data_IF_456067289168
#
_entry.id   IF_456067289168
#
_cell.length_a   1.000
_cell.length_b   1.000
_cell.length_c   1.000
_cell.angle_alpha   90.00
_cell.angle_beta   90.00
_cell.angle_gamma   90.00
#
_symmetry.space_group_name_H-M   'P 1'
#
loop_
_entity.id
_entity.type
_entity.pdbx_description
1 polymer ?
#
# COMPACT_ATOMS: atom_id res chain seq x y z
N UNK A 1 -10.90 -1.10 -8.66
CA UNK A 1 -12.12 -0.37 -8.47
C UNK A 1 -11.38 -0.03 -6.96
N UNK A 2 -12.04 1.58 -6.64
CA UNK A 2 -11.25 2.15 -5.65
C UNK A 2 -13.23 2.64 -4.51
N UNK A 3 -11.85 2.40 -3.01
CA UNK A 3 -13.07 2.83 -1.99
C UNK A 3 -12.10 3.66 -1.42
N UNK A 4 -12.67 4.96 -0.59
CA UNK A 4 -12.30 5.94 -0.39
C UNK A 4 -13.04 6.36 0.75
N UNK A 5 -12.51 6.76 2.26
CA UNK A 5 -13.25 7.31 3.59
C UNK A 5 -13.51 8.82 3.06
N UNK A 6 -14.61 8.95 4.04
CA UNK A 6 -15.10 10.30 3.66
C UNK A 6 -13.93 11.57 4.25
N UNK A 7 -12.94 11.12 5.29
CA UNK A 7 -11.97 11.43 6.02
C UNK A 7 -10.86 12.10 4.46
N UNK A 8 -10.31 10.95 3.86
CA UNK A 8 -9.23 10.26 3.01
C UNK A 8 -9.86 11.28 1.51
N UNK A 9 -10.95 11.68 1.71
CA UNK A 9 -11.87 12.20 0.42
C UNK A 9 -11.54 14.16 0.49
N UNK A 10 -11.68 14.07 1.88
CA UNK A 10 -11.24 15.62 2.37
C UNK A 10 -10.06 16.23 2.36
N UNK A 11 -9.40 14.80 2.83
CA UNK A 11 -7.40 15.55 2.24
C UNK A 11 -7.00 15.20 1.39
N UNK A 12 -7.26 14.23 0.20
CA UNK A 12 -7.45 14.77 -1.26
C UNK A 12 -7.93 16.12 -2.05
N UNK A 13 -8.51 16.19 -1.82
CA UNK A 13 -9.33 17.33 -2.29
C UNK A 13 -9.02 18.50 -1.39
N UNK A 14 -8.13 18.65 -0.50
CA UNK A 14 -6.96 20.17 -0.49
C UNK A 14 -5.84 20.41 -0.98
N UNK A 15 -5.52 18.91 -1.18
CA UNK A 15 -4.23 18.71 -1.51
C UNK A 15 -4.42 18.79 -3.62
N UNK A 16 -5.64 18.59 -4.04
CA UNK A 16 -5.85 18.61 -5.29
C UNK A 16 -5.08 19.25 -6.38
N UNK A 17 -4.73 20.42 -6.02
CA UNK A 17 -3.90 21.53 -7.22
C UNK A 17 -2.33 21.15 -7.06
N UNK A 18 -2.33 20.72 -5.25
CA UNK A 18 -0.65 19.72 -5.47
C UNK A 18 -0.73 18.61 -5.99
N UNK A 19 -1.29 17.60 -5.69
CA UNK A 19 -0.90 16.39 -6.27
C UNK A 19 -0.78 16.63 -8.18
N UNK A 20 -1.59 17.78 -8.52
CA UNK A 20 -1.32 18.12 -10.32
C UNK A 20 0.44 18.40 -10.35
N UNK A 21 0.75 19.10 -9.39
CA UNK A 21 1.96 20.10 -9.83
C UNK A 21 3.00 19.05 -9.35
N UNK A 22 2.80 18.39 -8.01
CA UNK A 22 3.91 17.41 -7.45
C UNK A 22 4.44 16.44 -8.69
N UNK A 23 5.84 16.52 -8.49
CA UNK A 23 6.79 15.11 -8.72
C UNK A 23 6.68 14.18 -7.85
N UNK A 24 6.71 13.11 -7.87
CA UNK A 24 7.23 11.73 -6.89
C UNK A 24 8.71 12.25 -6.76
N UNK A 25 9.04 11.82 -5.45
CA UNK A 25 10.16 11.40 -5.01
C UNK A 25 10.86 10.15 -5.93
N UNK A 26 11.96 10.43 -6.28
CA UNK A 26 13.25 9.70 -6.96
C UNK A 26 13.16 7.97 -5.99
N UNK A 27 13.30 8.25 -4.48
CA UNK A 27 13.76 7.57 -3.55
C UNK A 27 12.43 6.47 -3.45
N UNK A 28 10.99 6.87 -3.71
CA UNK A 28 10.04 6.51 -3.45
C UNK A 28 9.68 5.58 -4.73
N UNK A 29 10.44 6.37 -6.09
CA UNK A 29 10.61 5.06 -7.48
C UNK A 29 11.11 4.01 -7.19
N UNK A 30 12.79 4.33 -6.69
CA UNK A 30 13.44 3.21 -6.26
C UNK A 30 12.86 2.06 -5.71
N UNK A 31 11.79 2.14 -4.52
CA UNK A 31 11.03 1.01 -4.00
C UNK A 31 10.31 0.37 -4.85
N UNK A 32 9.89 0.54 -6.06
CA UNK A 32 8.84 -0.40 -6.89
C UNK A 32 9.87 -1.31 -7.85
N UNK A 33 10.85 -2.20 -6.83
CA UNK A 33 10.73 -3.45 -7.28
C UNK A 33 10.17 -4.71 -6.42
N UNK A 34 9.84 -5.70 -6.89
CA UNK A 34 9.74 -7.14 -6.45
C UNK A 34 10.02 -8.28 -6.34
N UNK A 35 9.97 -9.34 -5.67
CA UNK A 35 10.13 -10.37 -5.14
C UNK A 35 8.72 -11.18 -5.21
N UNK A 36 9.05 -12.78 -6.02
CA UNK A 36 7.73 -13.74 -5.68
C UNK A 36 8.86 -14.72 -5.10
N UNK A 37 8.10 -15.06 -3.71
CA UNK A 37 8.74 -15.84 -3.10
C UNK A 37 7.25 -16.90 -2.01
N UNK A 38 7.16 -18.13 -3.06
CA UNK A 38 6.14 -19.27 -2.22
C UNK A 38 5.24 -18.59 -2.80
N UNK A 39 4.42 -18.03 -3.88
CA UNK A 39 3.60 -17.71 -4.21
C UNK A 39 2.80 -15.63 -3.79
N UNK A 40 3.84 -15.35 -2.96
CA UNK A 40 3.79 -14.00 -2.17
C UNK A 40 4.88 -13.17 -2.69
N UNK A 41 4.12 -12.04 -2.80
CA UNK A 41 4.78 -11.04 -3.89
C UNK A 41 5.12 -9.82 -2.81
N UNK A 42 6.70 -9.54 -2.75
CA UNK A 42 6.83 -8.73 -1.92
C UNK A 42 7.90 -7.24 -2.10
N UNK A 43 7.97 -5.88 -1.86
CA UNK A 43 8.18 -5.49 -2.11
C UNK A 43 9.89 -5.57 -1.60
N UNK A 44 10.77 -5.82 -2.97
CA UNK A 44 12.25 -5.99 -2.84
C UNK A 44 12.90 -5.60 -1.85
N UNK A 45 13.05 -4.46 -1.41
CA UNK A 45 13.89 -3.54 -0.07
C UNK A 45 13.53 -4.25 1.23
N UNK A 46 12.01 -4.65 0.82
CA UNK A 46 11.71 -5.26 2.76
C UNK A 46 12.29 -6.92 2.83
N UNK A 47 12.98 -7.68 1.51
CA UNK A 47 13.56 -8.50 1.69
C UNK A 47 14.97 -8.58 1.98
N UNK A 48 15.86 -6.68 1.83
CA UNK A 48 17.01 -7.11 2.25
C UNK A 48 16.91 -6.50 3.74
N UNK A 49 15.94 -5.88 4.19
CA UNK A 49 15.44 -6.19 5.92
C UNK A 49 15.00 -7.09 6.07
N UNK A 50 14.61 -8.45 6.23
CA UNK A 50 13.70 -9.37 6.79
C UNK A 50 14.43 -10.51 6.49
N UNK A 51 15.06 -10.67 5.98
CA UNK A 51 15.84 -11.68 5.06
C UNK A 51 15.40 -12.75 4.60
N UNK A 52 13.66 -12.68 4.11
CA UNK A 52 12.94 -13.13 3.88
C UNK A 52 12.88 -14.55 2.45
N UNK A 53 13.48 -15.55 2.68
CA UNK A 53 13.60 -16.42 1.49
C UNK A 53 12.61 -17.38 1.41
N UNK A 54 11.63 -17.72 2.54
CA UNK A 54 10.57 -19.12 2.05
C UNK A 54 9.57 -18.68 3.09
N UNK A 55 8.15 -18.55 2.95
CA UNK A 55 7.38 -18.46 3.26
C UNK A 55 6.95 -19.47 4.69
N UNK A 56 6.78 -20.01 5.49
CA UNK A 56 6.21 -20.79 6.71
C UNK A 56 5.05 -20.96 6.59
N UNK A 57 4.23 -21.79 5.90
CA UNK A 57 2.62 -22.08 6.70
C UNK A 57 2.73 -22.36 7.82
N UNK A 58 3.12 -22.71 8.69
CA UNK A 58 2.98 -22.80 10.22
C UNK A 58 3.05 -21.69 10.68
N UNK A 59 3.71 -20.70 10.73
CA UNK A 59 4.55 -19.12 10.90
C UNK A 59 3.00 -18.40 10.55
N UNK A 60 2.39 -18.29 9.03
CA UNK A 60 1.40 -17.50 9.04
C UNK A 60 0.29 -18.19 9.56
N UNK A 61 -0.17 -19.47 9.98
CA UNK A 61 -1.66 -20.06 10.26
C UNK A 61 -1.25 -19.58 11.87
N UNK A 62 0.15 -19.17 12.28
CA UNK A 62 0.13 -18.59 13.66
C UNK A 62 -0.16 -17.42 14.06
N UNK A 63 0.29 -16.68 13.02
CA UNK A 63 0.50 -14.73 13.70
C UNK A 63 -0.54 -14.45 12.31
N UNK A 64 -0.88 -14.51 11.20
CA UNK A 64 -1.23 -13.62 10.51
C UNK A 64 -2.15 -14.20 9.43
N UNK A 65 -2.75 -15.07 9.83
CA UNK A 65 -4.43 -15.71 9.22
C UNK A 65 -4.13 -16.53 8.11
N UNK A 66 -3.72 -16.31 7.22
CA UNK A 66 -3.29 -16.17 5.79
C UNK A 66 -2.61 -15.47 5.13
N UNK A 67 -2.47 -16.03 4.03
CA UNK A 67 -0.86 -15.26 2.68
C UNK A 67 -1.48 -13.75 2.47
N UNK A 68 -2.68 -13.43 2.45
CA UNK A 68 -2.54 -11.95 2.04
C UNK A 68 -2.63 -11.16 3.37
N UNK A 69 -2.94 -11.68 4.44
CA UNK A 69 -2.75 -11.20 6.02
C UNK A 69 -1.28 -11.18 5.64
N UNK A 70 -0.13 -12.08 5.99
CA UNK A 70 1.23 -12.08 5.67
C UNK A 70 1.92 -10.90 4.88
N UNK A 71 1.53 -11.28 3.87
CA UNK A 71 1.78 -9.93 3.16
C UNK A 71 1.21 -8.42 3.27
N UNK A 72 0.04 -8.48 3.78
CA UNK A 72 0.03 -7.01 4.32
C UNK A 72 0.70 -6.32 5.55
N UNK A 73 0.94 -7.62 6.29
CA UNK A 73 1.94 -6.97 7.14
C UNK A 73 3.43 -6.65 6.79
N UNK A 74 4.04 -7.11 5.90
CA UNK A 74 5.37 -7.02 5.27
C UNK A 74 5.44 -5.93 4.31
N UNK A 75 4.53 -6.25 3.11
CA UNK A 75 4.28 -5.26 2.28
C UNK A 75 4.07 -3.82 3.38
N UNK A 76 4.11 -3.22 3.93
CA UNK A 76 3.99 -2.13 4.80
C UNK A 76 5.23 -1.01 4.74
N UNK A 77 5.06 0.19 4.44
CA UNK A 77 5.61 1.07 4.99
C UNK A 77 5.52 2.69 5.22
N UNK A 78 6.12 3.45 5.75
CA UNK A 78 6.06 4.67 5.67
C UNK A 78 6.29 5.27 4.93
N UNK A 79 5.53 6.12 4.40
CA UNK A 79 6.07 7.16 3.04
C UNK A 79 6.72 8.27 3.37
N UNK A 80 6.09 8.95 4.44
CA UNK A 80 7.25 10.35 5.06
C UNK A 80 8.53 9.50 5.55
N UNK A 81 8.92 8.53 5.92
CA UNK A 81 10.19 8.09 5.55
C UNK A 81 11.60 7.84 4.35
N UNK A 82 10.60 8.72 3.42
CA UNK A 82 11.58 8.85 2.12
C UNK A 82 10.71 9.92 1.48
N UNK A 83 10.46 10.46 2.13
CA UNK A 83 9.76 12.07 1.73
C UNK A 83 9.67 13.28 2.58
N UNK A 84 10.60 13.95 2.17
CA UNK A 84 10.61 15.46 2.59
C UNK A 84 9.34 16.67 2.42
N UNK A 85 9.21 16.14 1.10
CA UNK A 85 7.97 16.98 0.82
C UNK A 85 6.51 16.78 1.12
N UNK A 86 5.65 17.32 0.63
CA UNK A 86 3.98 17.06 0.90
C UNK A 86 3.65 15.20 0.91
N UNK A 87 3.18 15.04 2.26
CA UNK A 87 3.25 13.04 2.13
C UNK A 87 2.28 12.69 1.21
N UNK A 88 1.08 13.49 1.66
CA UNK A 88 -0.51 12.70 0.98
C UNK A 88 0.28 12.95 -0.56
N UNK A 89 0.46 13.80 -1.22
CA UNK A 89 0.91 14.07 -2.51
C UNK A 89 1.64 13.06 -3.42
N UNK A 90 2.68 12.43 -2.63
CA UNK A 90 3.77 11.72 -2.85
C UNK A 90 2.89 10.45 -2.73
N UNK A 91 2.10 9.79 -1.51
CA UNK A 91 1.54 8.89 -1.21
C UNK A 91 0.34 8.49 -2.92
N UNK A 92 -0.55 9.18 -3.05
CA UNK A 92 -1.08 9.79 -4.41
C UNK A 92 -0.80 9.14 -5.83
N UNK A 93 1.03 9.78 -5.81
CA UNK A 93 1.54 9.72 -7.28
C UNK A 93 2.12 8.60 -6.77
N UNK A 94 2.77 7.96 -5.63
CA UNK A 94 3.08 6.41 -5.57
C UNK A 94 2.63 5.19 -5.85
N UNK A 95 0.98 5.71 -5.78
CA UNK A 95 0.11 4.80 -6.05
C UNK A 95 0.01 4.68 -7.39
N UNK A 96 -0.33 5.76 -7.95
CA UNK A 96 -0.29 5.90 -9.44
C UNK A 96 0.88 4.99 -10.28
N UNK A 97 2.33 4.92 -9.63
CA UNK A 97 3.36 4.74 -10.21
C UNK A 97 3.64 3.47 -9.76
N UNK A 98 3.27 2.75 -9.19
CA UNK A 98 2.82 0.99 -8.49
C UNK A 98 1.62 0.98 -9.28
N UNK A 99 0.69 1.31 -9.69
CA UNK A 99 -0.35 0.89 -10.43
C UNK A 99 0.47 0.44 -11.78
N UNK A 100 1.33 1.50 -12.63
CA UNK A 100 1.77 1.07 -13.70
C UNK A 100 3.09 0.23 -13.83
N UNK A 101 3.82 0.18 -12.93
CA UNK A 101 4.99 -0.79 -12.40
C UNK A 101 3.77 -2.31 -11.86
N UNK A 102 3.16 -1.99 -11.15
CA UNK A 102 2.23 -3.84 -11.38
C UNK A 102 2.05 -4.30 -12.28
N UNK A 103 0.84 -3.54 -13.27
CA UNK A 103 0.39 -4.02 -14.30
C UNK A 103 1.22 -4.60 -15.78
N UNK A 104 2.89 -3.69 -15.40
CA UNK A 104 3.90 -4.13 -16.39
C UNK A 104 4.91 -5.53 -16.20
N UNK A 105 4.70 -5.77 -14.53
CA UNK A 105 5.79 -7.42 -14.36
C UNK A 105 4.79 -8.06 -14.17
N UNK A 106 3.27 -7.63 -13.49
CA UNK A 106 2.44 -8.59 -13.43
C UNK A 106 0.55 -8.73 -13.86
N UNK A 107 0.85 -8.51 -15.36
CA UNK A 107 -0.22 -8.23 -15.87
C UNK A 107 -1.53 -8.91 -16.20
N UNK A 108 -1.14 -10.02 -15.59
CA UNK A 108 -2.82 -11.23 -15.45
C UNK A 108 -3.00 -11.22 -13.38
N UNK A 109 -2.41 -10.25 -12.63
CA UNK A 109 -2.96 -10.64 -11.40
C UNK A 109 -2.73 -9.79 -10.86
N UNK A 110 -4.08 -9.33 -9.81
CA UNK A 110 -4.84 -8.46 -9.15
C UNK A 110 -3.86 -8.34 -7.73
N UNK A 111 -4.23 -6.75 -7.54
CA UNK A 111 -3.79 -6.68 -6.10
C UNK A 111 -4.70 -5.59 -5.60
N UNK A 112 -4.86 -5.56 -3.93
CA UNK A 112 -5.24 -4.74 -3.07
C UNK A 112 -4.26 -3.56 -3.01
N UNK A 113 -4.27 -2.44 -3.12
CA UNK A 113 -3.34 -1.05 -2.10
C UNK A 113 -4.13 -0.74 -0.87
N UNK A 114 -3.93 -0.77 -0.09
CA UNK A 114 -4.13 0.37 1.17
C UNK A 114 -3.32 1.53 1.24
N UNK A 115 -4.09 2.71 1.67
CA UNK A 115 -3.18 3.66 1.87
C UNK A 115 -3.94 4.55 3.02
N UNK A 116 -3.28 4.50 4.48
CA UNK A 116 -3.52 5.99 5.22
C UNK A 116 -3.31 6.63 5.40
N UNK A 117 -3.99 7.41 5.95
CA UNK A 117 -3.03 9.18 6.16
C UNK A 117 -3.52 9.59 7.38
N UNK A 118 -2.70 9.87 8.43
CA UNK A 118 -2.70 10.60 9.72
C UNK A 118 -2.07 12.36 9.47
N UNK A 119 -3.00 13.01 9.46
CA UNK A 119 -2.91 14.48 9.57
C UNK A 119 -3.17 15.07 10.63
N UNK A 120 -2.58 15.16 12.27
CA UNK A 120 -2.72 15.87 13.17
C UNK A 120 -1.98 16.36 14.45
N UNK A 121 -2.12 16.83 15.32
CA UNK A 121 -0.67 17.38 16.23
C UNK A 121 0.21 16.47 16.26
N UNK A 122 0.51 15.32 16.15
CA UNK A 122 1.54 14.88 15.87
C UNK A 122 2.33 14.84 14.82
N UNK A 123 1.73 15.20 13.22
CA UNK A 123 2.39 15.20 12.65
C UNK A 123 1.45 14.61 11.48
N UNK A 124 2.26 14.75 10.06
CA UNK A 124 1.87 14.21 8.88
C UNK A 124 2.55 12.40 8.65
N UNK A 125 1.46 11.40 8.31
CA UNK A 125 2.02 9.85 8.72
C UNK A 125 1.29 9.38 7.34
N UNK A 126 1.80 8.66 6.33
CA UNK A 126 0.90 7.94 5.40
C UNK A 126 1.74 6.58 5.51
N UNK A 127 0.76 6.12 5.59
CA UNK A 127 1.38 4.04 5.53
C UNK A 127 0.76 3.36 4.45
N UNK A 128 1.14 2.89 3.22
CA UNK A 128 1.33 2.21 2.29
C UNK A 128 1.41 0.88 2.08
N UNK A 129 0.36 0.01 1.75
CA UNK A 129 0.27 -1.56 2.19
C UNK A 129 -0.40 -1.80 0.76
N UNK A 130 0.04 -2.89 0.26
CA UNK A 130 -0.48 -4.06 -0.46
C UNK A 130 -0.04 -5.33 -0.21
N UNK A 131 -1.19 -6.41 -0.63
CA UNK A 131 -1.07 -7.63 -1.05
C UNK A 131 -1.78 -8.10 -2.43
N UNK A 132 -1.16 -9.38 -3.04
CA UNK A 132 -1.68 -9.88 -4.24
C UNK A 132 -3.11 -10.84 -4.00
N UNK A 133 -4.59 -10.19 -4.89
CA UNK A 133 -5.43 -11.02 -4.23
C UNK A 133 -5.50 -12.75 -4.91
N UNK A 134 -6.33 -13.03 -3.72
CA UNK A 134 -6.40 -14.65 -3.60
C UNK A 134 -7.81 -14.97 -3.08
N UNK A 135 -8.24 -16.17 -4.35
CA UNK A 135 -9.57 -16.97 -3.73
C UNK A 135 -9.60 -16.76 -2.39
N UNK A 136 -10.86 -16.38 -1.59
CA UNK A 136 -11.28 -16.93 -0.43
C UNK A 136 -10.53 -16.05 0.88
N UNK A 137 -9.46 -15.06 0.15
CA UNK A 137 -8.69 -14.44 1.20
C UNK A 137 -9.13 -12.98 1.06
N UNK A 138 -9.62 -12.39 2.51
CA UNK A 138 -9.83 -10.95 2.29
C UNK A 138 -9.16 -9.85 3.58
N UNK A 139 -8.80 -9.08 3.35
CA UNK A 139 -8.22 -8.34 4.38
C UNK A 139 -8.86 -7.04 4.94
N UNK A 140 -9.99 -7.16 3.50
CA UNK A 140 -10.93 -5.57 3.64
C UNK A 140 -12.32 -5.81 3.47
N UNK A 141 -12.99 -5.61 4.23
CA UNK A 141 -14.45 -5.37 3.94
C UNK A 141 -14.85 -3.94 3.26
N UNK A 142 -15.17 -3.88 2.56
CA UNK A 142 -15.90 -2.63 2.07
C UNK A 142 -17.01 -1.85 2.47
N UNK A 143 -18.22 -2.13 2.87
CA UNK A 143 -18.80 -2.07 4.07
C UNK A 143 -18.43 -1.01 5.21
N UNK A 144 -17.46 -1.56 5.51
CA UNK A 144 -16.51 -1.06 6.80
C UNK A 144 -16.20 0.58 6.57
N UNK A 145 -16.02 0.56 5.30
CA UNK A 145 -14.42 1.74 5.19
C UNK A 145 -15.22 3.01 5.87
N UNK A 146 -16.95 3.19 5.97
CA UNK A 146 -16.89 4.57 6.63
C UNK A 146 -16.65 4.21 8.10
N UNK A 147 -16.59 3.33 8.71
CA UNK A 147 -16.66 2.92 10.22
C UNK A 147 -14.82 2.72 10.67
N UNK A 148 -13.91 2.97 9.51
CA UNK A 148 -12.64 3.30 9.86
C UNK A 148 -12.47 4.60 10.20
N UNK A 149 -11.59 5.16 11.73
CA UNK A 149 -11.40 6.11 12.00
C UNK A 149 -10.25 7.15 11.20
N UNK A 150 -9.64 6.21 10.44
CA UNK A 150 -8.33 6.63 9.73
C UNK A 150 -8.61 7.23 8.58
N UNK A 151 -8.21 8.09 7.87
CA UNK A 151 -8.32 8.52 6.38
C UNK A 151 -7.47 7.12 5.74
N UNK A 152 -8.86 6.83 5.15
CA UNK A 152 -8.55 5.50 3.79
C UNK A 152 -8.62 5.87 2.34
N UNK A 153 -7.72 5.06 1.86
CA UNK A 153 -8.05 5.03 0.60
C UNK A 153 -7.68 3.37 0.03
N UNK A 154 -8.68 2.20 -0.43
CA UNK A 154 -8.35 1.02 -0.56
C UNK A 154 -8.38 1.04 -2.28
N UNK A 155 -7.67 0.28 -3.12
CA UNK A 155 -7.49 0.53 -4.45
C UNK A 155 -7.58 -1.08 -5.00
N UNK A 156 -8.18 -2.15 -5.56
CA UNK A 156 -8.56 -3.12 -6.36
C UNK A 156 -7.55 -2.95 -7.53
N UNK A 157 -6.47 -3.81 -8.18
CA UNK A 157 -5.59 -3.30 -9.04
C UNK A 157 -5.76 -4.43 -9.72
N UNK A 158 -6.25 -4.54 -11.08
CA UNK A 158 -6.49 -4.90 -12.21
C UNK A 158 -6.21 -5.02 -13.02
#
# INVERSE_FOLDING_TARGET
>A
MIYISPLMKNEINKEKNNIKQSVISSDLLDLLDFIDIDGCIFFKFQKIDNEISRVDANEIAGQFLDLSGYEVSINRFHIDDYVSGNILCQSILFLDEFKKRWKEIYPDLNCVVLITFQNDEIGEFSTFTFHKVRNDESIFDPSEINNIEQAILVEFIN
#
